data_IF_004075516014
#
_entry.id   IF_004075516014
#
_cell.length_a   1.000
_cell.length_b   1.000
_cell.length_c   1.000
_cell.angle_alpha   90.00
_cell.angle_beta   90.00
_cell.angle_gamma   90.00
#
_symmetry.space_group_name_H-M   'P 1'
#
loop_
_entity.id
_entity.type
_entity.pdbx_description
1 polymer ?
#
# COMPACT_ATOMS: atom_id res chain seq x y z
N UNK A 1 4.98 -10.81 22.39
CA UNK A 1 6.22 -10.24 22.25
C UNK A 1 5.46 -9.34 20.81
N UNK A 2 5.80 -8.37 20.32
CA UNK A 2 5.67 -7.32 19.30
C UNK A 2 7.33 -6.68 19.03
N UNK A 3 7.66 -6.76 17.88
CA UNK A 3 8.72 -5.84 17.56
C UNK A 3 8.27 -4.91 16.60
N UNK A 4 7.91 -3.33 17.13
CA UNK A 4 7.42 -2.21 16.04
C UNK A 4 8.55 -1.70 15.49
N UNK A 5 8.16 -1.68 14.19
CA UNK A 5 9.24 -0.60 13.04
C UNK A 5 8.98 -0.11 12.43
N UNK A 6 9.92 1.43 12.65
CA UNK A 6 9.27 2.59 12.01
C UNK A 6 10.01 2.53 11.34
N UNK A 7 9.66 3.22 9.66
CA UNK A 7 10.16 3.33 8.71
C UNK A 7 10.58 5.16 8.77
N UNK A 8 11.78 5.44 8.93
CA UNK A 8 11.75 7.35 8.65
C UNK A 8 12.95 7.16 7.07
N UNK A 9 12.34 8.80 6.56
CA UNK A 9 13.42 9.30 5.67
C UNK A 9 13.04 10.81 5.36
N UNK A 10 13.89 11.44 6.16
CA UNK A 10 13.82 13.03 6.61
C UNK A 10 12.37 13.27 7.13
N UNK A 11 11.88 12.43 8.23
CA UNK A 11 10.77 12.97 8.56
C UNK A 11 11.29 13.40 10.36
N UNK A 12 12.49 13.52 10.88
CA UNK A 12 12.48 13.82 11.72
C UNK A 12 11.56 14.48 12.70
N UNK A 13 10.93 15.81 12.62
CA UNK A 13 9.82 16.25 12.77
C UNK A 13 8.64 15.74 13.35
N UNK A 14 8.59 14.11 12.73
CA UNK A 14 7.16 13.78 13.12
C UNK A 14 7.98 12.08 14.06
N UNK A 15 9.23 12.23 14.26
CA UNK A 15 9.35 10.71 15.21
C UNK A 15 8.94 10.62 16.31
N UNK A 16 9.07 12.22 17.26
CA UNK A 16 8.61 12.15 18.83
C UNK A 16 7.54 11.84 18.70
N UNK A 17 6.30 12.53 17.92
CA UNK A 17 4.89 11.82 18.39
C UNK A 17 4.52 10.45 17.77
N UNK A 18 5.50 10.03 16.67
CA UNK A 18 5.51 8.44 16.44
C UNK A 18 6.02 7.80 17.21
N UNK A 19 6.82 7.52 17.98
CA UNK A 19 7.54 6.55 18.38
C UNK A 19 7.06 6.64 19.82
N UNK A 20 6.52 8.43 20.00
CA UNK A 20 5.90 8.41 21.80
C UNK A 20 4.41 7.31 21.81
N UNK A 21 4.04 7.37 20.79
CA UNK A 21 2.69 7.38 20.60
C UNK A 21 2.60 5.46 20.57
N UNK A 22 4.29 4.80 20.21
CA UNK A 22 3.98 3.68 20.44
C UNK A 22 4.24 3.43 22.46
N UNK A 23 5.07 4.06 22.88
CA UNK A 23 5.87 3.71 23.57
C UNK A 23 4.28 3.74 24.84
N UNK A 24 3.26 4.80 24.14
CA UNK A 24 2.45 4.85 25.38
C UNK A 24 1.10 3.82 25.58
N UNK A 25 1.55 2.96 24.35
CA UNK A 25 0.28 2.02 24.74
C UNK A 25 0.72 0.82 25.56
N UNK A 26 -0.49 0.31 26.22
CA UNK A 26 -0.39 -1.00 27.33
C UNK A 26 -1.26 -1.85 26.94
N UNK A 27 -0.19 -2.94 26.68
CA UNK A 27 1.42 -2.88 26.56
C UNK A 27 1.87 -2.65 25.82
N UNK A 28 3.24 -1.54 25.51
CA UNK A 28 3.79 -1.12 24.65
C UNK A 28 4.01 -2.60 23.82
N UNK A 29 4.85 -1.99 22.50
CA UNK A 29 6.03 -3.08 21.86
C UNK A 29 7.14 -3.30 23.24
N UNK A 30 7.41 -5.10 22.65
CA UNK A 30 8.74 -5.42 23.18
C UNK A 30 9.96 -4.52 22.75
N UNK A 31 10.09 -4.08 21.36
CA UNK A 31 10.82 -3.87 21.18
C UNK A 31 10.73 -2.64 20.02
N UNK A 32 11.55 -1.54 19.90
CA UNK A 32 11.18 -0.86 19.10
C UNK A 32 12.30 -0.69 18.09
N UNK A 33 12.29 -0.79 16.91
CA UNK A 33 13.22 -0.22 15.66
C UNK A 33 13.13 0.47 14.68
N UNK A 34 13.81 1.84 14.55
CA UNK A 34 13.67 2.80 14.04
C UNK A 34 14.59 2.42 12.43
N UNK A 35 13.98 2.15 11.18
CA UNK A 35 14.79 1.93 9.93
C UNK A 35 14.99 3.30 9.44
N UNK A 36 16.12 3.80 8.92
CA UNK A 36 16.27 4.95 8.97
C UNK A 36 16.89 4.60 7.44
N UNK A 37 15.98 5.47 6.16
CA UNK A 37 16.33 5.27 5.06
C UNK A 37 17.10 6.21 4.45
N UNK A 38 18.23 6.68 4.95
CA UNK A 38 19.54 7.12 4.77
C UNK A 38 19.32 8.24 4.49
N UNK A 39 18.31 9.22 6.03
CA UNK A 39 18.50 10.46 5.80
C UNK A 39 19.43 11.28 6.30
N UNK A 40 19.18 12.69 5.81
CA UNK A 40 20.45 13.99 6.04
C UNK A 40 19.71 15.09 6.99
N UNK A 41 18.74 14.84 7.82
CA UNK A 41 18.00 15.79 8.62
C UNK A 41 18.23 15.81 10.21
N UNK A 42 18.88 14.89 10.60
CA UNK A 42 19.69 14.02 11.63
C UNK A 42 18.72 13.29 12.33
N UNK A 43 17.75 12.77 11.93
CA UNK A 43 16.39 12.10 12.50
C UNK A 43 17.34 10.90 13.32
N UNK A 44 18.51 10.08 12.81
CA UNK A 44 19.35 9.41 13.90
C UNK A 44 19.76 9.71 14.75
N UNK A 45 20.53 10.46 14.68
CA UNK A 45 21.18 11.50 16.09
C UNK A 45 20.02 11.81 17.14
N UNK A 46 18.91 12.06 16.69
CA UNK A 46 18.00 12.81 17.75
C UNK A 46 17.03 11.72 18.33
N UNK A 47 16.55 10.45 17.10
CA UNK A 47 16.35 9.25 18.16
C UNK A 47 17.57 8.59 18.86
N UNK A 48 18.85 8.56 18.64
CA UNK A 48 19.49 7.54 19.59
C UNK A 48 20.17 9.04 20.64
N UNK A 49 19.40 10.29 20.66
CA UNK A 49 19.77 11.06 22.12
C UNK A 49 18.58 10.68 22.93
N UNK A 50 17.23 11.04 21.83
CA UNK A 50 15.56 11.15 22.83
C UNK A 50 15.08 10.01 23.45
N UNK A 51 15.36 8.64 22.40
CA UNK A 51 14.67 7.18 23.02
C UNK A 51 15.82 6.51 23.05
N UNK A 52 16.45 6.02 23.76
CA UNK A 52 17.63 5.31 24.40
C UNK A 52 17.55 3.24 24.04
N UNK A 53 16.04 3.04 24.27
CA UNK A 53 15.38 1.97 24.02
C UNK A 53 15.41 1.69 22.68
N UNK A 54 15.13 2.67 21.40
CA UNK A 54 14.90 2.56 20.31
C UNK A 54 16.31 1.98 19.47
N UNK A 55 16.42 0.55 18.55
CA UNK A 55 17.52 0.58 18.20
C UNK A 55 17.44 1.17 16.70
N UNK A 56 18.69 1.84 16.27
CA UNK A 56 18.38 3.05 15.23
C UNK A 56 18.89 1.70 13.95
N UNK A 57 18.44 1.68 12.82
CA UNK A 57 19.08 0.62 11.69
C UNK A 57 19.17 1.90 10.46
N UNK A 58 20.58 1.92 9.61
CA UNK A 58 20.50 2.85 8.44
C UNK A 58 20.73 1.94 7.05
N UNK A 59 19.74 2.51 6.23
CA UNK A 59 19.87 1.63 4.92
C UNK A 59 20.83 1.71 4.16
N UNK A 60 21.66 2.62 4.88
CA UNK A 60 22.96 3.03 3.84
C UNK A 60 22.52 3.93 2.14
N UNK A 61 21.42 3.63 2.04
CA UNK A 61 20.72 4.84 1.01
C UNK A 61 19.65 4.31 0.59
N UNK A 62 18.60 5.60 0.06
CA UNK A 62 17.21 5.31 0.12
C UNK A 62 16.67 4.99 -1.13
N UNK A 63 16.35 3.39 -0.41
CA UNK A 63 16.28 2.47 -1.44
C UNK A 63 14.33 2.17 -1.72
N UNK A 64 13.64 3.05 -0.83
CA UNK A 64 12.14 3.05 -0.90
C UNK A 64 11.62 2.18 0.59
N UNK A 65 10.53 2.55 0.87
CA UNK A 65 9.55 2.08 1.69
C UNK A 65 9.58 0.79 2.60
N UNK A 66 9.64 0.43 0.76
CA UNK A 66 9.51 -1.19 1.12
C UNK A 66 10.91 -1.76 1.31
N UNK A 67 12.21 -1.65 1.10
CA UNK A 67 13.37 -2.37 1.53
C UNK A 67 13.15 -1.78 3.09
N UNK A 68 12.78 -0.45 3.35
CA UNK A 68 13.21 -0.45 4.96
C UNK A 68 12.17 -1.32 5.75
N UNK A 69 11.22 -1.91 5.40
CA UNK A 69 10.53 -1.81 5.40
C UNK A 69 10.93 -3.82 5.95
N UNK A 70 11.05 -4.49 4.64
CA UNK A 70 11.80 -5.74 4.91
C UNK A 70 13.13 -5.84 5.80
N UNK A 71 14.05 -4.68 5.71
CA UNK A 71 15.40 -4.72 6.73
C UNK A 71 14.76 -4.85 7.84
N UNK A 72 13.67 -4.01 8.30
CA UNK A 72 13.18 -3.77 9.84
C UNK A 72 12.40 -5.26 9.97
N UNK A 73 11.95 -6.13 9.30
CA UNK A 73 11.21 -7.20 9.59
C UNK A 73 12.42 -8.06 9.41
N UNK A 74 13.46 -8.30 8.33
CA UNK A 74 14.41 -9.09 8.28
C UNK A 74 15.19 -8.75 9.94
N UNK A 75 15.51 -7.36 10.92
CA UNK A 75 16.42 -7.11 12.18
C UNK A 75 15.34 -7.14 13.05
N UNK A 76 13.84 -7.57 13.19
CA UNK A 76 12.84 -7.92 14.39
C UNK A 76 13.27 -9.15 14.91
N UNK A 77 12.93 -9.03 16.41
CA UNK A 77 13.65 -10.42 17.27
C UNK A 77 12.17 -11.10 17.01
N UNK A 78 11.18 -10.59 17.24
CA UNK A 78 10.02 -11.21 17.50
C UNK A 78 8.86 -11.38 16.46
N UNK A 79 7.82 -12.49 16.92
CA UNK A 79 7.48 -13.23 15.31
C UNK A 79 6.46 -12.35 14.79
N UNK A 80 5.88 -11.16 15.57
CA UNK A 80 4.29 -10.45 15.37
C UNK A 80 5.51 -8.83 15.29
N UNK A 81 5.71 -8.63 14.39
CA UNK A 81 5.94 -7.09 13.39
C UNK A 81 4.83 -6.24 13.52
N UNK A 82 4.90 -4.93 14.44
CA UNK A 82 4.40 -3.84 13.19
C UNK A 82 4.94 -3.01 12.65
N UNK A 83 4.54 -2.67 11.34
CA UNK A 83 5.04 -2.02 10.60
C UNK A 83 4.71 -0.27 10.89
N UNK A 84 5.14 0.49 11.04
CA UNK A 84 4.28 1.68 11.29
C UNK A 84 5.22 3.10 10.05
N UNK A 85 4.34 4.04 9.50
CA UNK A 85 5.13 5.37 8.79
C UNK A 85 5.35 5.97 9.96
N UNK A 86 6.90 6.55 9.77
CA UNK A 86 6.91 7.97 11.02
C UNK A 86 5.95 8.88 10.87
N UNK A 87 5.27 9.36 10.14
CA UNK A 87 3.91 10.20 10.07
C UNK A 87 2.58 9.88 10.61
N UNK A 88 3.08 8.62 10.74
CA UNK A 88 1.40 7.84 11.67
C UNK A 88 1.93 7.71 13.15
N UNK A 89 0.40 8.07 13.86
CA UNK A 89 0.33 7.83 15.40
C UNK A 89 -0.84 7.32 15.84
N UNK A 90 -0.53 6.35 16.63
CA UNK A 90 -1.49 5.03 16.83
C UNK A 90 -1.73 6.01 18.08
N UNK A 91 -3.70 5.78 18.45
CA UNK A 91 -4.35 6.35 19.43
C UNK A 91 -4.44 5.30 20.79
N UNK A 92 -4.76 5.45 21.69
CA UNK A 92 -4.80 4.61 22.59
C UNK A 92 -5.10 3.12 22.42
N UNK A 93 -4.78 2.27 22.89
CA UNK A 93 -5.27 0.85 22.50
C UNK A 93 -5.31 -0.02 21.16
N UNK A 94 -4.75 0.70 20.07
CA UNK A 94 -4.97 0.37 19.37
C UNK A 94 -3.72 -1.15 18.76
N UNK A 95 -2.61 -0.58 19.39
CA UNK A 95 -1.89 -1.78 19.32
C UNK A 95 -2.40 -3.17 20.03
N UNK A 96 -2.95 -3.31 21.13
CA UNK A 96 -4.05 -4.33 21.75
C UNK A 96 -5.40 -4.92 21.15
N UNK A 97 -5.60 -3.78 20.27
CA UNK A 97 -6.91 -3.71 19.31
C UNK A 97 -5.83 -5.18 18.15
N UNK A 98 -4.91 -4.43 17.36
CA UNK A 98 -4.39 -5.14 16.37
C UNK A 98 -3.35 -6.75 16.86
N UNK A 99 -3.16 -6.62 18.18
CA UNK A 99 -2.84 -7.73 18.58
C UNK A 99 -4.28 -9.01 18.54
N UNK A 100 -5.21 -8.47 19.16
CA UNK A 100 -6.61 -9.60 19.40
C UNK A 100 -7.01 -9.60 18.16
N UNK A 101 -7.11 -8.77 17.80
CA UNK A 101 -8.08 -8.97 15.68
C UNK A 101 -6.98 -10.72 15.37
N UNK A 102 -5.71 -10.09 15.43
CA UNK A 102 -4.75 -11.49 14.95
C UNK A 102 -4.49 -12.57 15.78
N UNK A 103 -5.21 -12.77 16.98
CA UNK A 103 -5.36 -13.74 17.78
C UNK A 103 -6.47 -14.70 17.43
N UNK A 104 -7.47 -13.74 17.07
CA UNK A 104 -8.81 -13.85 16.35
C UNK A 104 -9.23 -14.82 15.42
N UNK A 105 -7.63 -13.91 14.43
CA UNK A 105 -7.84 -14.79 13.11
C UNK A 105 -6.54 -15.14 12.65
N UNK A 106 -5.90 -16.66 13.00
CA UNK A 106 -4.72 -17.26 13.17
C UNK A 106 -4.65 -17.52 11.27
N UNK A 107 -5.25 -17.41 10.20
CA UNK A 107 -4.75 -17.47 8.82
C UNK A 107 -4.90 -15.81 8.50
N UNK A 108 -4.72 -14.92 9.52
CA UNK A 108 -4.09 -13.27 8.93
C UNK A 108 -2.88 -13.66 8.78
N UNK A 109 -2.21 -13.29 7.57
CA UNK A 109 -0.92 -13.09 7.61
C UNK A 109 -0.62 -11.17 8.05
N UNK A 110 -1.38 -10.68 7.86
CA UNK A 110 -1.20 -8.68 8.03
C UNK A 110 -2.93 -8.13 8.93
N UNK A 111 -2.48 -7.52 9.58
CA UNK A 111 -3.86 -7.14 10.26
C UNK A 111 -3.59 -5.63 10.26
N UNK A 112 -4.36 -4.64 8.99
CA UNK A 112 -4.44 -3.15 9.48
C UNK A 112 -5.38 -2.63 9.88
N UNK A 113 -4.50 -1.19 10.25
CA UNK A 113 -5.30 -0.15 11.05
C UNK A 113 -6.33 0.56 10.65
N UNK A 114 -7.15 1.09 10.79
CA UNK A 114 -8.09 1.79 10.48
C UNK A 114 -6.98 3.24 10.40
N UNK A 115 -7.09 4.39 9.54
CA UNK A 115 -6.37 5.60 9.83
C UNK A 115 -6.85 6.73 9.30
N UNK A 116 -7.31 7.67 10.36
CA UNK A 116 -7.84 8.96 10.00
C UNK A 116 -7.27 10.01 9.86
N UNK A 117 -7.39 10.87 8.91
CA UNK A 117 -6.71 12.34 9.00
C UNK A 117 -6.77 12.85 9.89
N UNK A 118 -4.65 12.97 10.01
CA UNK A 118 -4.20 13.65 10.88
C UNK A 118 -4.74 14.88 12.05
N UNK A 119 -4.98 15.93 11.03
CA UNK A 119 -5.51 17.10 11.74
C UNK A 119 -7.55 17.19 11.58
N UNK A 120 -8.00 15.99 11.06
CA UNK A 120 -9.55 15.94 10.97
C UNK A 120 -9.58 14.28 11.65
N UNK A 121 -10.02 14.40 12.78
CA UNK A 121 -9.69 12.77 13.35
C UNK A 121 -11.46 12.46 13.05
N UNK A 122 -12.15 13.09 12.44
CA UNK A 122 -13.66 12.79 12.10
C UNK A 122 -14.15 11.91 10.46
N UNK A 123 -12.53 12.08 9.76
CA UNK A 123 -12.53 11.73 8.62
C UNK A 123 -11.80 10.22 8.54
N UNK A 124 -11.90 9.18 7.85
CA UNK A 124 -11.40 8.42 7.56
C UNK A 124 -10.76 8.62 6.52
N UNK A 125 -9.27 8.19 6.20
CA UNK A 125 -7.91 8.25 5.68
C UNK A 125 -7.77 6.98 4.57
N UNK A 126 -7.89 5.99 5.45
CA UNK A 126 -7.59 4.89 4.66
C UNK A 126 -8.72 3.49 5.61
N UNK A 127 -8.83 2.83 5.04
CA UNK A 127 -9.39 1.62 6.29
C UNK A 127 -9.45 0.00 5.06
N UNK A 128 -10.76 -0.37 4.15
CA UNK A 128 -11.15 -1.41 3.75
C UNK A 128 -10.22 -0.68 2.02
N UNK A 129 -10.07 -1.78 1.53
CA UNK A 129 -9.32 -1.95 0.43
C UNK A 129 -9.24 -3.16 -0.63
N UNK A 130 -9.91 -3.13 -2.16
CA UNK A 130 -9.96 -4.10 -2.76
C UNK A 130 -8.77 -3.75 -3.91
N UNK A 131 -8.25 -4.91 -5.07
CA UNK A 131 -7.75 -4.36 -5.68
C UNK A 131 -8.56 -4.84 -7.49
N UNK A 132 -9.08 -3.89 -8.04
CA UNK A 132 -9.74 -4.06 -9.02
C UNK A 132 -9.17 -4.90 -10.08
N UNK A 133 -9.65 -5.22 -11.07
CA UNK A 133 -9.17 -6.15 -12.15
C UNK A 133 -7.84 -5.32 -12.91
N UNK A 134 -8.12 -4.32 -12.78
CA UNK A 134 -6.57 -2.75 -13.49
C UNK A 134 -5.75 -2.66 -12.81
N UNK A 135 -5.76 -3.65 -12.11
CA UNK A 135 -4.26 -3.70 -11.04
C UNK A 135 -4.53 -1.82 -10.30
N UNK A 136 -5.52 -1.53 -9.66
CA UNK A 136 -5.41 -0.32 -8.84
C UNK A 136 -6.29 -0.58 -7.66
N UNK A 137 -6.10 -0.02 -6.48
CA UNK A 137 -6.74 -0.42 -5.05
C UNK A 137 -7.94 0.29 -5.59
N UNK A 138 -9.15 -0.19 -4.89
CA UNK A 138 -10.37 0.26 -4.97
C UNK A 138 -10.49 0.93 -3.12
N UNK A 139 -10.32 1.87 -2.87
CA UNK A 139 -10.92 2.53 -1.39
C UNK A 139 -11.89 2.51 -0.47
N UNK A 140 -12.25 1.82 0.27
CA UNK A 140 -13.68 1.86 1.33
C UNK A 140 -13.66 3.43 1.65
N UNK A 141 -14.59 3.84 2.05
CA UNK A 141 -14.87 5.14 3.16
C UNK A 141 -14.05 6.10 2.97
N UNK A 142 -13.46 6.29 1.88
CA UNK A 142 -11.99 6.96 1.95
C UNK A 142 -12.58 8.86 2.01
N UNK A 143 -12.14 9.69 3.10
CA UNK A 143 -12.52 10.87 3.21
C UNK A 143 -13.90 10.91 3.73
N UNK A 144 -14.76 9.66 4.43
CA UNK A 144 -15.95 9.53 4.91
C UNK A 144 -16.07 10.11 6.28
N UNK A 145 -16.88 10.68 7.14
CA UNK A 145 -16.73 10.81 8.41
C UNK A 145 -16.96 9.83 8.94
N UNK A 146 -16.57 9.21 10.10
CA UNK A 146 -16.30 7.81 10.94
C UNK A 146 -17.77 7.44 10.93
N UNK A 147 -19.05 8.30 11.80
CA UNK A 147 -19.89 7.70 11.76
C UNK A 147 -21.07 7.24 10.77
N UNK A 148 -20.61 7.89 9.55
CA UNK A 148 -21.06 7.27 8.19
C UNK A 148 -20.44 6.47 7.42
N UNK A 149 -19.48 5.64 8.42
CA UNK A 149 -18.02 4.89 7.50
C UNK A 149 -18.67 3.55 7.40
N UNK A 150 -19.03 3.00 6.50
CA UNK A 150 -19.70 1.43 6.44
C UNK A 150 -18.65 0.32 6.68
N UNK A 151 -18.87 -0.54 7.04
CA UNK A 151 -18.13 -2.06 7.44
C UNK A 151 -17.42 -2.31 5.94
N UNK A 152 -16.14 -2.50 5.76
CA UNK A 152 -15.76 -2.73 4.37
C UNK A 152 -15.75 -4.32 4.80
N UNK A 153 -15.44 -5.11 2.98
CA UNK A 153 -15.50 -6.75 2.88
C UNK A 153 -14.37 -6.59 3.53
N UNK A 154 -14.58 -7.96 4.81
CA UNK A 154 -13.48 -9.10 4.98
C UNK A 154 -13.28 -10.40 4.39
N UNK A 155 -12.29 -10.98 4.06
CA UNK A 155 -11.24 -10.17 4.16
C UNK A 155 -10.75 -9.05 3.12
N UNK A 156 -9.71 -8.03 3.70
CA UNK A 156 -9.47 -7.17 2.96
C UNK A 156 -8.87 -7.33 1.58
N UNK A 157 -9.24 -7.08 0.56
CA UNK A 157 -8.53 -7.51 -0.92
C UNK A 157 -7.02 -6.67 -1.17
N UNK A 158 -6.80 -5.35 -0.20
CA UNK A 158 -5.60 -4.98 -0.75
C UNK A 158 -5.18 -4.72 0.55
N UNK A 159 -3.97 -4.14 0.58
CA UNK A 159 -3.41 -3.24 1.84
C UNK A 159 -2.87 -1.68 1.42
N UNK A 160 -3.12 -0.76 2.10
CA UNK A 160 -2.34 0.94 1.74
C UNK A 160 -1.09 0.35 3.57
N UNK A 161 0.03 0.76 3.12
CA UNK A 161 1.09 0.17 4.31
C UNK A 161 1.58 1.00 5.00
N UNK A 162 0.89 1.47 5.66
CA UNK A 162 0.97 2.90 6.49
C UNK A 162 1.25 2.71 8.26
N UNK A 163 0.06 1.52 8.47
CA UNK A 163 0.40 0.69 10.18
C UNK A 163 -0.18 -0.62 9.89
N UNK A 164 -0.27 -1.59 10.09
CA UNK A 164 -0.47 -2.60 10.07
C UNK A 164 1.02 -3.91 10.92
N UNK A 165 0.01 -5.13 11.33
CA UNK A 165 0.73 -6.00 12.19
C UNK A 165 0.65 -6.82 11.60
N UNK A 166 1.89 -7.33 11.34
CA UNK A 166 2.18 -8.61 10.40
C UNK A 166 2.46 -10.24 11.16
N UNK A 167 1.87 -11.26 10.51
CA UNK A 167 2.73 -12.35 11.02
C UNK A 167 4.54 -12.53 10.30
N UNK A 168 5.27 -12.26 11.16
CA UNK A 168 6.77 -12.49 10.33
C UNK A 168 6.92 -13.47 9.37
N UNK A 169 6.45 -14.70 9.91
CA UNK A 169 6.70 -15.77 9.16
C UNK A 169 5.93 -15.73 7.74
N UNK A 170 5.09 -16.04 7.98
CA UNK A 170 4.07 -15.58 6.42
C UNK A 170 4.32 -13.92 5.82
N UNK A 171 4.94 -13.38 6.72
CA UNK A 171 5.29 -12.47 5.47
C UNK A 171 6.92 -12.43 4.69
N UNK A 172 7.57 -12.81 5.34
CA UNK A 172 8.93 -13.40 4.96
C UNK A 172 8.98 -14.52 3.88
N UNK A 173 8.17 -15.73 3.90
CA UNK A 173 7.39 -16.76 3.05
C UNK A 173 6.85 -16.03 2.00
N UNK A 174 6.45 -14.98 1.90
CA UNK A 174 5.30 -13.88 0.16
C UNK A 174 6.89 -13.30 -0.22
N UNK A 175 8.00 -13.82 0.44
CA UNK A 175 9.03 -12.67 -0.01
C UNK A 175 9.19 -11.05 0.11
N UNK A 176 8.25 -10.68 1.36
CA UNK A 176 8.05 -9.42 1.26
C UNK A 176 7.90 -8.25 0.20
N UNK A 177 8.44 -6.84 1.31
CA UNK A 177 7.66 -6.36 -0.28
C UNK A 177 8.77 -6.02 -1.33
N UNK A 178 8.47 -5.75 -2.74
CA UNK A 178 9.62 -5.58 -4.07
C UNK A 178 10.00 -4.63 -3.64
N UNK A 179 11.15 -4.91 -3.27
CA UNK A 179 12.04 -3.16 -3.21
C UNK A 179 12.11 -2.38 -4.73
N UNK A 180 12.15 -3.40 -5.70
CA UNK A 180 12.58 -2.74 -7.04
C UNK A 180 11.43 -2.00 -7.27
N UNK A 181 10.37 -1.45 -6.80
CA UNK A 181 8.95 -0.62 -7.49
C UNK A 181 9.63 0.29 -6.96
N UNK A 182 10.05 0.35 -5.60
CA UNK A 182 10.82 1.64 -5.47
C UNK A 182 9.42 2.17 -4.15
N UNK A 183 8.36 2.54 -4.65
CA UNK A 183 6.97 3.60 -4.13
C UNK A 183 6.09 3.12 -5.21
N UNK A 184 4.86 3.44 -4.61
CA UNK A 184 3.65 3.00 -5.28
C UNK A 184 3.59 1.84 -6.03
N UNK A 185 2.28 1.00 -5.82
CA UNK A 185 2.01 -0.09 -6.14
C UNK A 185 2.84 -1.60 -5.72
N UNK A 186 3.67 -0.83 -4.51
CA UNK A 186 4.64 -1.83 -3.48
C UNK A 186 3.64 -2.68 -2.56
N UNK A 187 3.17 -2.08 -2.09
CA UNK A 187 1.55 -2.49 -1.28
C UNK A 187 0.49 -3.61 -1.86
N UNK A 188 0.14 -2.66 -2.94
CA UNK A 188 -0.72 -3.36 -4.25
C UNK A 188 -0.10 -4.98 -4.55
N UNK A 189 1.12 -4.98 -4.81
CA UNK A 189 2.09 -6.24 -5.01
C UNK A 189 1.91 -7.03 -3.82
N UNK A 190 2.66 -6.78 -2.92
CA UNK A 190 2.26 -7.30 -1.59
C UNK A 190 1.60 -8.08 -0.97
N UNK A 191 0.08 -7.36 -1.34
CA UNK A 191 -0.97 -7.63 -0.51
C UNK A 191 -1.58 -8.51 -1.71
N UNK A 192 -1.33 -8.40 -3.30
CA UNK A 192 -1.81 -9.81 -4.17
C UNK A 192 -0.65 -10.87 -4.20
N UNK A 193 0.52 -10.52 -3.84
CA UNK A 193 1.05 -11.85 -3.25
C UNK A 193 0.63 -13.08 -2.39
N UNK A 194 0.22 -12.02 -1.18
CA UNK A 194 -0.53 -12.62 -0.11
C UNK A 194 -1.68 -13.35 -0.40
N UNK A 195 -2.79 -13.00 -0.73
CA UNK A 195 -4.19 -13.42 -1.17
C UNK A 195 -4.15 -14.29 -2.29
N UNK A 196 -2.94 -14.50 -3.31
CA UNK A 196 -2.48 -15.57 -3.75
C UNK A 196 -2.19 -16.58 -3.55
N UNK A 197 -1.94 -16.91 -2.35
CA UNK A 197 -1.03 -17.82 -1.64
C UNK A 197 -2.59 -18.30 -0.91
N UNK A 198 -3.44 -18.06 -0.47
CA UNK A 198 -4.82 -17.64 0.34
C UNK A 198 -4.14 -17.29 1.26
N UNK A 199 -3.71 -16.13 2.10
CA UNK A 199 -3.62 -15.58 3.17
C UNK A 199 -4.31 -14.55 3.18
N UNK A 200 -4.10 -14.37 4.08
CA UNK A 200 -5.38 -13.37 4.69
C UNK A 200 -5.30 -12.10 5.00
N UNK A 201 -5.83 -10.85 4.74
CA UNK A 201 -5.72 -9.50 5.15
C UNK A 201 -6.80 -8.71 5.81
N UNK A 202 -6.70 -8.62 6.90
CA UNK A 202 -7.98 -8.12 7.75
C UNK A 202 -7.66 -6.54 8.46
N UNK A 203 -8.67 -6.09 7.86
CA UNK A 203 -8.39 -4.78 8.36
C UNK A 203 -9.27 -4.56 10.11
N UNK A 204 -8.27 -4.21 11.19
CA UNK A 204 -9.17 -3.88 12.58
C UNK A 204 -9.52 -2.47 12.24
N UNK A 205 -10.79 -2.32 11.96
CA UNK A 205 -11.87 -0.86 12.55
C UNK A 205 -11.77 -0.66 13.73
N UNK A 206 -11.19 -1.27 14.99
CA UNK A 206 -10.85 -0.51 16.64
C UNK A 206 -9.90 -0.07 16.67
N UNK A 207 -8.58 -0.32 16.14
CA UNK A 207 -7.05 -0.09 15.88
C UNK A 207 -7.36 1.37 14.96
N UNK A 208 -6.95 2.52 15.59
CA UNK A 208 -7.77 3.59 15.10
C UNK A 208 -5.88 4.56 15.14
N UNK A 209 -5.25 4.85 14.05
CA UNK A 209 -4.30 5.80 13.51
C UNK A 209 -4.49 6.82 13.30
N UNK A 210 -3.84 8.04 13.33
CA UNK A 210 -3.72 9.50 12.87
C UNK A 210 -2.69 9.58 12.16
N UNK A 211 -2.78 10.06 10.31
CA UNK A 211 -1.72 9.65 9.02
C UNK A 211 -1.49 11.13 8.89
N UNK A 212 0.11 11.62 9.30
CA UNK A 212 0.10 12.98 8.75
C UNK A 212 0.04 13.37 7.48
N UNK A 213 0.98 13.92 6.95
CA UNK A 213 1.01 15.03 5.51
C UNK A 213 1.73 13.93 4.00
N UNK A 214 2.27 12.69 3.89
CA UNK A 214 2.49 11.82 3.22
C UNK A 214 3.94 12.61 2.37
N UNK A 215 4.09 11.44 1.42
CA UNK A 215 5.76 11.58 0.95
C UNK A 215 5.81 13.18 -0.32
N UNK A 216 6.40 13.53 -0.32
CA UNK A 216 6.88 14.65 -0.71
C UNK A 216 6.84 14.17 -2.14
N UNK A 217 6.65 15.00 -2.98
CA UNK A 217 6.63 14.83 -4.29
C UNK A 217 6.01 12.97 -5.58
N UNK A 218 5.33 12.63 -4.23
CA UNK A 218 4.13 11.41 -4.65
C UNK A 218 2.86 11.47 -4.12
N UNK A 219 2.57 12.26 -2.56
CA UNK A 219 1.27 12.68 -2.20
C UNK A 219 0.59 13.66 -3.25
N UNK A 220 -0.66 13.68 -2.95
CA UNK A 220 -1.78 14.24 -4.20
C UNK A 220 -2.60 14.82 -2.82
N UNK A 221 -2.08 15.19 -1.55
CA UNK A 221 -2.96 15.94 -0.78
C UNK A 221 -2.68 17.55 -0.83
N UNK A 222 -3.96 18.09 -1.00
CA UNK A 222 -3.95 19.57 -1.28
C UNK A 222 -4.44 19.64 -2.27
N UNK A 223 -5.66 21.26 -2.44
CA UNK A 223 -6.46 21.37 -3.87
C UNK A 223 -5.26 21.92 -4.67
N UNK A 224 -4.02 22.38 -4.63
CA UNK A 224 -3.44 22.73 -5.41
C UNK A 224 -1.86 21.96 -5.89
N UNK A 225 -1.69 20.91 -5.86
CA UNK A 225 -0.94 19.86 -5.97
C UNK A 225 -0.56 19.62 -7.39
N UNK A 226 -0.07 19.77 -8.00
CA UNK A 226 0.84 19.87 -9.35
C UNK A 226 0.80 18.34 -9.38
N UNK A 227 0.03 17.12 -10.52
CA UNK A 227 0.35 16.22 -10.21
C UNK A 227 1.90 15.84 -11.06
N UNK A 228 2.85 15.00 -10.36
CA UNK A 228 4.02 15.12 -10.20
C UNK A 228 4.72 13.75 -11.21
N UNK A 229 5.62 14.56 -12.49
CA UNK A 229 5.78 13.59 -13.16
C UNK A 229 6.42 11.93 -12.70
N UNK A 230 7.02 12.11 -11.60
CA UNK A 230 7.48 10.63 -10.89
C UNK A 230 6.62 9.92 -10.66
N UNK A 231 5.12 10.85 -10.32
CA UNK A 231 3.93 9.70 -9.91
C UNK A 231 3.80 9.25 -11.28
N UNK A 232 3.43 10.00 -12.17
CA UNK A 232 3.10 9.36 -13.61
C UNK A 232 4.28 8.43 -14.13
N UNK A 233 5.61 8.87 -14.37
CA UNK A 233 6.74 7.24 -14.13
C UNK A 233 6.58 6.36 -13.37
N UNK A 234 6.11 6.32 -12.37
CA UNK A 234 6.13 5.05 -11.24
C UNK A 234 4.94 4.39 -11.54
N UNK A 235 3.83 5.22 -11.74
CA UNK A 235 2.70 4.49 -12.46
C UNK A 235 2.62 3.37 -13.65
N UNK A 236 2.78 4.85 -14.38
CA UNK A 236 3.43 3.54 -16.09
C UNK A 236 3.76 2.36 -15.70
N UNK A 237 4.85 2.35 -15.21
CA UNK A 237 6.20 1.06 -14.86
C UNK A 237 5.44 0.33 -13.81
N UNK A 238 5.34 0.38 -12.74
CA UNK A 238 4.82 -0.29 -11.65
C UNK A 238 3.50 -1.01 -11.84
N UNK A 239 2.45 -0.35 -12.19
CA UNK A 239 1.64 -1.44 -12.40
C UNK A 239 1.46 -2.42 -13.61
N UNK A 240 2.24 -2.18 -14.36
CA UNK A 240 2.16 -3.56 -15.21
C UNK A 240 3.38 -4.39 -14.45
N UNK A 241 4.23 -4.35 -13.83
CA UNK A 241 5.36 -4.91 -13.17
C UNK A 241 4.02 -6.01 -12.59
N UNK A 242 3.43 -5.16 -11.40
CA UNK A 242 2.44 -5.88 -10.47
C UNK A 242 1.48 -6.77 -11.36
N UNK A 243 0.77 -6.22 -12.47
CA UNK A 243 0.03 -7.20 -13.10
C UNK A 243 0.38 -8.50 -14.02
N UNK A 244 1.81 -7.78 -14.46
CA UNK A 244 2.78 -9.29 -15.24
C UNK A 244 2.92 -10.41 -13.95
N UNK A 245 3.55 -9.79 -12.43
CA UNK A 245 3.19 -10.53 -11.78
C UNK A 245 2.71 -11.26 -11.40
N UNK A 246 1.02 -10.57 -10.97
CA UNK A 246 0.30 -11.30 -9.77
C UNK A 246 -0.80 -12.06 -11.06
N UNK A 247 -1.20 -11.07 -11.77
CA UNK A 247 -2.77 -12.20 -12.61
C UNK A 247 -2.04 -13.12 -13.35
N UNK A 248 -3.42 -14.56 -13.16
CA UNK A 248 -2.97 -15.88 -13.61
C UNK A 248 -2.57 -15.60 -15.41
N UNK A 249 -2.06 -16.18 -16.03
CA UNK A 249 -1.79 -15.58 -17.58
C UNK A 249 -3.10 -15.92 -18.41
N UNK A 250 -4.22 -16.53 -17.91
CA UNK A 250 -5.46 -16.61 -18.90
C UNK A 250 -6.12 -14.69 -18.48
N UNK A 251 -6.12 -14.41 -17.50
CA UNK A 251 -6.64 -13.10 -16.79
C UNK A 251 -5.57 -12.16 -17.76
N UNK A 252 -4.56 -12.36 -17.49
CA UNK A 252 -3.62 -11.67 -18.58
C UNK A 252 -4.19 -11.30 -20.04
N UNK A 253 -4.51 -12.46 -20.54
CA UNK A 253 -4.91 -12.54 -21.84
C UNK A 253 -6.60 -11.91 -21.67
N UNK A 254 -7.32 -12.41 -21.38
CA UNK A 254 -9.00 -11.69 -21.71
C UNK A 254 -9.05 -10.50 -20.64
N UNK A 255 -8.14 -10.42 -19.67
CA UNK A 255 -8.51 -8.46 -19.58
C UNK A 255 -7.46 -7.88 -19.95
N UNK A 256 -6.65 -8.15 -21.52
CA UNK A 256 -5.75 -7.56 -22.35
C UNK A 256 -6.76 -6.51 -22.87
N UNK A 257 -7.36 -6.10 -23.62
CA UNK A 257 -8.10 -5.15 -23.76
C UNK A 257 -8.16 -4.24 -23.26
N UNK A 258 -9.14 -4.81 -21.89
CA UNK A 258 -9.38 -3.68 -20.49
C UNK A 258 -7.78 -2.73 -20.33
N UNK A 259 -6.87 -3.27 -20.03
CA UNK A 259 -5.43 -3.12 -19.83
C UNK A 259 -5.00 -1.78 -20.64
N UNK A 260 -4.88 -2.19 -22.04
CA UNK A 260 -4.98 -1.38 -22.69
C UNK A 260 -5.67 -0.41 -23.01
N UNK A 261 -6.72 -0.12 -23.22
CA UNK A 261 -7.86 1.00 -23.10
C UNK A 261 -7.73 1.98 -21.79
N UNK A 262 -7.20 1.26 -20.86
CA UNK A 262 -6.85 1.95 -19.43
C UNK A 262 -5.32 2.42 -19.36
N UNK A 263 -4.69 2.07 -20.42
CA UNK A 263 -2.91 2.54 -20.67
C UNK A 263 -3.10 3.67 -21.55
N UNK A 264 -4.44 3.54 -22.43
CA UNK A 264 -4.57 4.77 -23.19
C UNK A 264 -5.11 5.88 -22.52
N UNK A 265 -6.37 5.59 -21.59
CA UNK A 265 -6.44 6.99 -20.45
C UNK A 265 -5.26 7.23 -20.12
N UNK A 266 -4.10 6.45 -19.17
CA UNK A 266 -3.29 6.88 -18.85
C UNK A 266 -2.32 7.84 -19.28
N UNK A 267 -2.23 7.36 -21.07
CA UNK A 267 -1.41 8.06 -22.14
C UNK A 267 -1.92 9.70 -21.92
N UNK A 268 -3.79 9.64 -22.54
CA UNK A 268 -4.10 10.92 -22.49
C UNK A 268 -3.88 12.03 -21.18
N UNK A 269 -3.85 10.87 -20.17
CA UNK A 269 -3.48 11.84 -18.69
C UNK A 269 -2.73 12.82 -18.67
N UNK A 270 -1.08 12.09 -19.47
CA UNK A 270 0.04 12.29 -19.02
C UNK A 270 0.10 13.63 -20.10
N UNK A 271 -0.31 13.28 -21.23
CA UNK A 271 -0.61 14.85 -22.20
C UNK A 271 -1.52 15.73 -21.20
N UNK A 272 -2.40 15.78 -20.73
CA UNK A 272 -2.96 16.71 -20.33
C UNK A 272 -2.60 17.25 -18.69
N UNK A 273 -1.71 16.52 -18.26
CA UNK A 273 -0.61 16.97 -17.10
C UNK A 273 0.68 17.68 -17.93
N UNK A 274 0.92 17.35 -18.75
CA UNK A 274 2.21 17.83 -19.69
C UNK A 274 3.55 17.32 -19.43
N UNK A 275 3.29 15.89 -19.21
CA UNK A 275 4.37 14.85 -18.82
C UNK A 275 4.18 13.52 -19.45
N UNK A 276 3.78 13.69 -20.73
CA UNK A 276 4.32 12.34 -21.49
C UNK A 276 5.51 11.37 -21.73
N UNK A 277 6.67 12.70 -21.78
CA UNK A 277 8.02 11.80 -21.64
C UNK A 277 8.09 11.06 -20.19
N UNK A 278 7.61 11.22 -19.06
CA UNK A 278 7.77 10.10 -17.75
C UNK A 278 7.03 9.02 -18.28
N UNK A 279 5.70 9.37 -18.83
CA UNK A 279 4.98 8.15 -18.87
C UNK A 279 5.83 6.98 -19.88
N UNK A 280 6.65 7.51 -21.01
CA UNK A 280 7.29 6.83 -21.54
C UNK A 280 8.30 6.17 -21.31
N UNK A 281 9.36 7.18 -20.45
CA UNK A 281 10.38 6.49 -19.49
C UNK A 281 9.74 5.28 -18.90
N UNK A 282 8.78 5.49 -18.29
CA UNK A 282 8.05 4.23 -17.60
C UNK A 282 7.70 2.92 -17.94
N UNK A 283 7.24 3.30 -19.48
CA UNK A 283 7.54 1.91 -20.50
C UNK A 283 8.76 1.34 -20.65
N UNK A 284 9.64 2.29 -20.92
CA UNK A 284 11.44 2.03 -21.16
C UNK A 284 11.75 1.25 -20.03
N UNK A 285 11.46 1.83 -18.91
CA UNK A 285 11.95 1.23 -17.95
C UNK A 285 11.01 -0.47 -17.75
N UNK A 286 9.95 -0.10 -17.92
CA UNK A 286 8.93 -1.88 -18.16
C UNK A 286 9.24 -2.41 -18.77
N UNK A 287 9.94 -2.76 -19.67
CA UNK A 287 10.77 -3.23 -20.93
C UNK A 287 12.13 -3.82 -20.32
N UNK A 288 13.04 -2.91 -19.98
CA UNK A 288 14.47 -3.67 -18.56
C UNK A 288 14.35 -4.40 -17.83
N UNK A 289 13.15 -3.94 -17.06
CA UNK A 289 12.72 -5.05 -16.14
C UNK A 289 12.12 -6.41 -16.21
N UNK A 290 11.44 -6.23 -17.54
CA UNK A 290 10.98 -8.08 -18.08
C UNK A 290 11.93 -9.53 -17.21
N UNK A 291 12.87 -8.94 -17.82
CA UNK A 291 13.63 -10.62 -16.86
C UNK A 291 13.33 -10.58 -15.73
N UNK A 292 13.55 -9.35 -14.25
CA UNK A 292 13.24 -9.58 -13.19
C UNK A 292 11.49 -10.19 -12.93
N UNK A 293 10.79 -9.21 -13.65
CA UNK A 293 9.51 -9.52 -13.71
C UNK A 293 8.92 -11.00 -14.00
N UNK A 294 9.76 -11.71 -14.61
CA UNK A 294 9.41 -13.28 -14.91
C UNK A 294 9.75 -14.04 -13.94
N UNK A 295 10.91 -13.61 -13.15
CA UNK A 295 11.61 -14.01 -11.76
C UNK A 295 10.66 -14.24 -11.13
N UNK A 296 9.99 -12.88 -10.51
CA UNK A 296 8.65 -12.55 -9.46
C UNK A 296 7.37 -13.12 -9.91
N UNK A 297 7.27 -13.11 -11.13
CA UNK A 297 5.98 -13.90 -12.05
C UNK A 297 6.00 -15.32 -11.19
N UNK A 298 7.14 -16.15 -11.60
CA UNK A 298 7.39 -17.44 -11.45
C UNK A 298 7.18 -17.90 -10.09
N UNK A 299 7.90 -16.96 -9.14
CA UNK A 299 7.67 -17.74 -7.49
C UNK A 299 6.33 -17.19 -6.91
N UNK A 300 5.56 -15.59 -7.22
CA UNK A 300 4.10 -15.65 -6.88
C UNK A 300 3.30 -16.46 -7.99
N UNK A 301 3.77 -17.24 -8.87
CA UNK A 301 2.44 -18.69 -9.33
C UNK A 301 2.45 -19.43 -9.04
N UNK A 302 3.99 -20.08 -8.25
CA UNK A 302 4.26 -21.12 -7.96
C UNK A 302 3.48 -21.83 -6.88
N UNK A 303 2.99 -21.00 -6.25
CA UNK A 303 2.51 -20.93 -4.98
C UNK A 303 0.74 -20.48 -4.46
N UNK A 304 0.31 -20.32 -5.61
CA UNK A 304 -0.97 -19.88 -6.12
C UNK A 304 -1.81 -20.87 -5.39
N UNK A 305 -3.03 -20.67 -4.73
CA UNK A 305 -3.85 -21.58 -4.62
C UNK A 305 -5.36 -20.68 -4.38
N UNK A 306 -5.37 -19.49 -4.70
CA UNK A 306 -6.67 -18.68 -5.07
C UNK A 306 -7.09 -18.11 -6.54
N UNK A 307 -7.57 -18.35 -7.21
CA UNK A 307 -7.64 -17.49 -8.71
C UNK A 307 -8.38 -16.31 -8.64
N UNK A 308 -8.17 -15.68 -9.69
CA UNK A 308 -8.34 -13.98 -9.89
C UNK A 308 -9.32 -13.75 -10.21
N UNK A 309 -10.39 -14.67 -10.05
CA UNK A 309 -12.04 -14.42 -9.99
C UNK A 309 -12.15 -14.00 -8.40
N UNK A 310 -11.91 -14.61 -7.66
CA UNK A 310 -12.09 -14.35 -6.56
C UNK A 310 -11.28 -13.21 -5.40
N UNK A 311 -9.58 -13.09 -6.06
CA UNK A 311 -9.18 -11.60 -5.67
C UNK A 311 -9.42 -10.51 -5.94
N UNK A 312 -10.11 -10.37 -7.28
CA UNK A 312 -10.32 -9.01 -7.81
C UNK A 312 -11.51 -8.32 -7.98
N UNK A 313 -11.82 -7.32 -8.18
CA UNK A 313 -13.28 -6.39 -8.31
C UNK A 313 -13.14 -6.19 -9.22
N UNK A 314 -14.64 -5.59 -10.05
CA UNK A 314 -15.02 -4.82 -10.88
C UNK A 314 -15.62 -3.20 -10.28
N UNK A 315 -15.94 -2.62 -11.53
CA UNK A 315 -16.46 -1.34 -10.81
C UNK A 315 -15.87 -0.01 -11.29
N UNK A 316 -16.12 1.17 -10.64
CA UNK A 316 -15.74 2.24 -9.97
C UNK A 316 -14.53 2.16 -9.07
N UNK A 317 -13.63 2.79 -9.50
CA UNK A 317 -12.41 2.41 -8.95
C UNK A 317 -11.97 3.68 -8.40
N UNK A 318 -11.00 3.95 -6.98
CA UNK A 318 -10.88 5.10 -6.48
C UNK A 318 -10.14 6.26 -7.11
N UNK A 319 -10.20 7.83 -7.18
CA UNK A 319 -9.38 8.58 -7.97
C UNK A 319 -9.93 9.62 -6.83
N UNK A 320 -8.45 10.68 -7.07
CA UNK A 320 -8.57 11.59 -6.02
C UNK A 320 -9.43 12.49 -6.10
N UNK A 321 -10.56 13.14 -5.54
CA UNK A 321 -11.42 13.57 -5.17
C UNK A 321 -11.22 15.03 -6.46
N UNK A 322 -10.30 15.54 -5.89
CA UNK A 322 -9.64 16.60 -7.15
C UNK A 322 -9.97 16.58 -8.50
N UNK A 323 -9.35 15.01 -8.72
CA UNK A 323 -9.62 14.43 -10.34
C UNK A 323 -10.85 13.95 -11.34
N UNK A 324 -11.72 13.56 -9.95
CA UNK A 324 -13.19 12.99 -10.18
C UNK A 324 -14.44 14.17 -10.24
N UNK A 325 -14.18 14.94 -9.15
CA UNK A 325 -15.78 16.12 -9.15
C UNK A 325 -15.98 16.99 -10.43
N UNK A 326 -14.90 17.06 -10.90
CA UNK A 326 -15.47 18.07 -12.38
C UNK A 326 -16.20 17.44 -13.44
N UNK A 327 -17.18 17.89 -14.39
CA UNK A 327 -17.91 18.12 -15.66
C UNK A 327 -16.87 16.46 -16.18
N UNK A 328 -16.23 16.72 -17.40
CA UNK A 328 -15.97 15.72 -18.39
C UNK A 328 -15.40 14.62 -17.19
N UNK A 329 -14.27 14.53 -16.32
CA UNK A 329 -13.84 13.88 -15.97
C UNK A 329 -14.70 12.41 -14.77
N UNK A 330 -15.79 13.07 -14.28
CA UNK A 330 -16.70 12.55 -13.95
C UNK A 330 -17.55 11.49 -14.42
N UNK A 331 -17.89 12.20 -15.75
CA UNK A 331 -18.71 11.43 -16.76
C UNK A 331 -17.78 10.12 -16.90
N UNK A 332 -16.23 10.01 -17.47
CA UNK A 332 -15.17 9.54 -18.09
C UNK A 332 -15.27 8.41 -16.93
N UNK A 333 -15.07 9.06 -15.48
CA UNK A 333 -14.62 7.95 -14.75
C UNK A 333 -15.92 7.33 -14.34
N UNK A 334 -17.42 7.58 -14.52
CA UNK A 334 -18.48 6.40 -14.34
C UNK A 334 -18.15 5.95 -15.55
N UNK A 335 -18.10 6.45 -16.69
CA UNK A 335 -18.31 5.50 -18.04
C UNK A 335 -17.18 4.16 -17.70
N UNK A 336 -15.91 4.95 -17.69
CA UNK A 336 -15.06 3.76 -17.16
C UNK A 336 -15.57 2.81 -16.03
N UNK A 337 -16.07 2.60 -15.00
CA UNK A 337 -16.83 2.17 -13.88
C UNK A 337 -17.60 1.13 -14.30
N UNK A 338 -18.50 1.43 -15.39
CA UNK A 338 -19.54 0.78 -16.48
C UNK A 338 -19.08 -0.19 -17.10
N UNK A 339 -18.07 0.16 -18.09
CA UNK A 339 -17.33 -0.52 -18.73
C UNK A 339 -16.69 -1.60 -18.36
N UNK A 340 -15.92 -1.21 -17.13
CA UNK A 340 -15.43 -1.99 -16.30
C UNK A 340 -16.34 -3.19 -15.95
N UNK A 341 -17.21 -3.11 -15.24
CA UNK A 341 -18.37 -3.91 -14.69
C UNK A 341 -19.05 -4.50 -15.84
N UNK A 342 -19.38 -3.74 -16.95
CA UNK A 342 -19.71 -5.17 -18.38
C UNK A 342 -18.45 -5.85 -18.72
N UNK A 343 -17.52 -5.69 -18.86
CA UNK A 343 -16.06 -6.20 -19.46
C UNK A 343 -16.01 -7.35 -18.01
N UNK A 344 -15.61 -7.56 -16.73
CA UNK A 344 -16.09 -8.07 -15.83
C UNK A 344 -16.80 -9.43 -15.67
N UNK A 345 -18.29 -9.15 -15.58
CA UNK A 345 -19.39 -9.47 -16.16
C UNK A 345 -19.26 -10.95 -17.51
N UNK A 346 -19.06 -10.02 -18.54
CA UNK A 346 -18.64 -11.30 -19.24
C UNK A 346 -17.02 -12.34 -19.18
N UNK A 347 -15.75 -11.83 -18.88
CA UNK A 347 -14.47 -12.09 -19.13
C UNK A 347 -14.21 -12.72 -17.72
N UNK A 348 -14.85 -12.33 -16.11
CA UNK A 348 -14.06 -12.19 -15.34
C UNK A 348 -14.59 -13.51 -14.62
N UNK A 349 -15.23 -14.34 -15.08
CA UNK A 349 -15.47 -16.08 -15.01
C UNK A 349 -14.70 -16.95 -15.23
N UNK A 350 -13.40 -16.26 -16.66
CA UNK A 350 -12.64 -17.04 -17.61
C UNK A 350 -11.37 -16.64 -16.22
N UNK A 351 -11.55 -15.50 -15.85
CA UNK A 351 -10.07 -15.34 -14.99
C UNK A 351 -9.93 -16.46 -14.35
N UNK A 352 -8.41 -16.85 -14.30
CA UNK A 352 -7.97 -18.18 -13.44
C UNK A 352 -7.34 -18.21 -12.37
#
# INVERSE_FOLDING_TARGET
MISAVVINWNGKHYLEDCIGSLLAQDPPPDEIILVDNHSDDGSREFVAEKFESVRVVDTGYNAGPGYARNMGVTSAQHERVLLIDNDVTMQPGALASLVGTMDANPDAALVQARSLVGADTDLVHYDGTEIHFLGLLVLHNWFTPVAEAKRPPQPNGGLVALCFLADRGKYMDSGGFNSDLFILFEDTDLAWRLRIRGEQIILDEGALVLHGAGTKDISMRGAEAKYPARRIYLHSRNRWLVLLTCLHWRSLLFLAPAQLGYELVQFGFAIVKLHPVAWFHGKVDLIRFLPRAFGWRRAAQSNRSVPDRELLVAGAFTLNPGLSDRGLSRVLHACMGGCSTAWWKIFGRLCG
#
